data_IF_780269475906
#
_entry.id   IF_780269475906
#
_cell.length_a   1.000
_cell.length_b   1.000
_cell.length_c   1.000
_cell.angle_alpha   90.00
_cell.angle_beta   90.00
_cell.angle_gamma   90.00
#
_symmetry.space_group_name_H-M   'P 1'
#
loop_
_entity.id
_entity.type
_entity.pdbx_description
1 polymer ?
#
# COMPACT_ATOMS: atom_id res chain seq x y z
N UNK A 1 15.08 -53.60 -12.08
CA UNK A 1 15.39 -52.25 -11.09
C UNK A 1 14.87 -50.84 -10.45
N UNK A 2 13.68 -50.63 -10.36
CA UNK A 2 13.74 -49.22 -10.27
C UNK A 2 14.09 -48.46 -9.11
N UNK A 3 14.54 -47.69 -9.09
CA UNK A 3 15.21 -46.62 -8.39
C UNK A 3 13.71 -45.39 -7.64
N UNK A 4 13.26 -45.36 -6.59
CA UNK A 4 12.76 -44.21 -6.66
C UNK A 4 13.61 -43.02 -5.63
N UNK A 5 13.39 -41.83 -6.46
CA UNK A 5 13.89 -40.48 -6.18
C UNK A 5 12.80 -39.89 -4.96
N UNK A 6 13.01 -39.68 -3.41
CA UNK A 6 11.96 -39.16 -2.77
C UNK A 6 12.57 -37.86 -2.69
N UNK A 7 11.33 -37.05 -3.19
CA UNK A 7 11.62 -35.38 -3.16
C UNK A 7 11.45 -35.08 -1.38
N UNK A 8 12.13 -35.07 -0.72
CA UNK A 8 12.58 -34.88 0.52
C UNK A 8 11.72 -33.04 0.31
N UNK A 9 10.32 -32.89 0.80
CA UNK A 9 9.83 -31.48 1.31
C UNK A 9 10.67 -31.08 2.76
N UNK A 10 11.58 -30.24 2.33
CA UNK A 10 12.28 -28.99 3.29
C UNK A 10 11.33 -28.29 4.07
N UNK A 11 10.43 -28.76 4.95
CA UNK A 11 9.90 -28.14 5.75
C UNK A 11 10.68 -26.48 6.04
N UNK A 12 10.35 -25.62 5.51
CA UNK A 12 10.74 -24.35 6.13
C UNK A 12 10.30 -23.97 7.42
N UNK A 13 10.95 -24.33 8.59
CA UNK A 13 11.03 -23.83 9.97
C UNK A 13 10.33 -22.37 10.00
N UNK A 14 8.59 -22.79 11.24
CA UNK A 14 8.11 -21.82 10.78
C UNK A 14 8.51 -20.28 11.91
N UNK A 15 8.58 -19.60 10.83
CA UNK A 15 8.61 -18.00 11.68
C UNK A 15 8.07 -17.91 12.90
N UNK A 16 8.63 -17.65 13.92
CA UNK A 16 8.25 -17.61 15.13
C UNK A 16 6.85 -16.15 15.04
N UNK A 17 6.09 -15.73 15.89
CA UNK A 17 5.14 -15.08 15.72
C UNK A 17 5.01 -13.72 15.40
N UNK A 18 5.51 -13.06 14.79
CA UNK A 18 5.53 -11.71 14.66
C UNK A 18 5.38 -11.05 15.93
N UNK A 19 6.07 -9.69 16.73
CA UNK A 19 5.62 -9.10 17.72
C UNK A 19 4.33 -8.40 17.35
N UNK A 20 3.69 -7.97 16.31
CA UNK A 20 2.59 -7.31 15.57
C UNK A 20 1.19 -8.84 16.30
N UNK A 21 1.71 -10.53 16.15
CA UNK A 21 1.05 -11.41 16.05
C UNK A 21 0.48 -11.69 17.21
N UNK A 22 1.60 -11.22 18.28
CA UNK A 22 1.60 -11.47 20.20
C UNK A 22 0.37 -10.15 20.45
N UNK A 23 0.27 -9.28 19.40
CA UNK A 23 -1.11 -8.12 20.46
C UNK A 23 -2.32 -8.78 20.68
N UNK A 24 -3.16 -8.64 21.58
CA UNK A 24 -4.47 -9.52 21.69
C UNK A 24 -5.24 -8.48 22.01
N UNK A 25 -5.14 -7.11 21.45
CA UNK A 25 -6.41 -6.03 21.82
C UNK A 25 -5.86 -4.74 21.09
N UNK A 26 -6.74 -4.10 20.41
CA UNK A 26 -6.57 -2.69 20.13
C UNK A 26 -6.03 -2.08 20.16
N UNK A 27 -6.16 -1.90 22.15
CA UNK A 27 -5.49 -0.96 22.47
C UNK A 27 -3.92 -1.37 23.05
N UNK A 28 -3.44 -2.27 23.09
CA UNK A 28 -2.30 -2.80 22.81
C UNK A 28 -1.80 -2.48 21.08
N UNK A 29 -2.35 -2.62 20.50
CA UNK A 29 -2.22 -2.33 19.05
C UNK A 29 -1.70 -0.85 18.67
N UNK A 30 -2.73 -0.23 19.06
CA UNK A 30 -2.33 1.40 19.20
C UNK A 30 -1.67 2.25 19.91
N UNK A 31 -1.08 1.12 21.55
CA UNK A 31 0.29 1.62 21.64
C UNK A 31 1.49 1.13 21.08
N UNK A 32 1.22 -0.06 20.65
CA UNK A 32 2.40 -0.31 19.68
C UNK A 32 2.66 0.15 18.80
N UNK A 33 1.74 1.30 18.01
CA UNK A 33 2.02 1.90 17.06
C UNK A 33 2.61 2.75 17.29
N UNK A 34 1.93 3.68 18.25
CA UNK A 34 2.55 5.20 18.89
C UNK A 34 3.58 4.98 19.54
N UNK A 35 4.43 3.58 19.63
CA UNK A 35 5.90 3.85 20.37
C UNK A 35 6.89 3.23 18.88
N UNK A 36 6.16 3.35 17.65
CA UNK A 36 7.42 3.51 16.29
C UNK A 36 7.38 4.58 15.98
N UNK A 37 8.73 4.63 15.34
CA UNK A 37 9.66 5.91 14.88
C UNK A 37 8.45 6.45 13.40
N UNK A 38 7.92 4.85 12.94
CA UNK A 38 6.77 5.48 11.86
C UNK A 38 6.64 6.52 11.56
N UNK A 39 5.93 7.48 12.83
CA UNK A 39 5.22 8.58 12.34
C UNK A 39 5.93 9.62 13.14
N UNK A 40 5.30 11.06 12.38
CA UNK A 40 5.99 12.36 13.24
C UNK A 40 5.64 12.38 14.71
N UNK A 41 6.64 13.11 15.14
CA UNK A 41 5.55 13.33 16.84
C UNK A 41 4.72 13.84 16.67
N UNK A 42 3.68 13.44 17.74
CA UNK A 42 2.01 14.13 17.90
C UNK A 42 1.24 13.34 16.61
N UNK A 43 1.90 12.62 16.40
CA UNK A 43 0.80 11.59 15.29
C UNK A 43 -0.74 11.07 16.12
N UNK A 44 -1.64 11.26 15.31
CA UNK A 44 -3.03 10.98 15.93
C UNK A 44 -3.53 9.12 15.41
N UNK A 45 -2.66 7.83 16.15
CA UNK A 45 -3.21 6.68 15.77
C UNK A 45 -4.19 6.05 16.60
N UNK A 46 -5.61 5.93 16.12
CA UNK A 46 -6.68 5.05 16.73
C UNK A 46 -7.49 4.29 15.86
N UNK A 47 -7.43 3.05 15.99
CA UNK A 47 -7.79 2.11 15.68
C UNK A 47 -9.35 0.95 15.92
N UNK A 48 -9.66 1.99 16.73
CA UNK A 48 -10.90 1.50 17.69
C UNK A 48 -12.24 1.43 17.00
N UNK A 49 -12.60 0.08 17.28
CA UNK A 49 -13.66 -0.32 16.31
C UNK A 49 -13.49 -1.00 14.99
N UNK A 50 -11.86 -1.29 14.52
CA UNK A 50 -11.71 -2.28 13.62
C UNK A 50 -11.32 -3.54 14.39
N UNK A 51 -11.58 -4.92 13.42
CA UNK A 51 -11.03 -5.68 13.83
C UNK A 51 -9.65 -5.96 14.21
N UNK A 52 -9.78 -6.82 15.07
CA UNK A 52 -8.25 -7.20 16.04
C UNK A 52 -7.06 -7.61 14.28
N UNK A 53 -7.43 -8.79 13.56
CA UNK A 53 -6.63 -9.15 12.58
C UNK A 53 -6.42 -7.98 11.32
N UNK A 54 -8.06 -7.29 11.27
CA UNK A 54 -7.59 -6.23 10.40
C UNK A 54 -6.48 -5.34 10.55
N UNK A 55 -6.81 -4.75 11.91
CA UNK A 55 -5.89 -3.76 12.49
C UNK A 55 -4.37 -4.11 12.32
N UNK A 56 -4.30 -5.62 13.09
CA UNK A 56 -2.41 -6.44 12.52
C UNK A 56 -2.07 -6.18 11.23
N UNK A 57 -2.92 -6.25 10.45
CA UNK A 57 -2.98 -6.37 8.90
C UNK A 57 -2.24 -5.04 8.42
N UNK A 58 -2.84 -4.01 9.03
CA UNK A 58 -2.59 -2.14 9.08
C UNK A 58 -1.15 -2.46 9.38
N UNK A 59 -1.22 -3.12 10.57
CA UNK A 59 0.18 -2.25 11.22
C UNK A 59 1.80 -3.50 10.60
N UNK A 60 1.03 -4.62 10.17
CA UNK A 60 2.20 -5.28 9.06
C UNK A 60 2.26 -4.73 7.49
N UNK A 61 1.66 -3.96 6.98
CA UNK A 61 1.55 -3.26 6.11
C UNK A 61 2.53 -2.09 6.05
N UNK A 62 2.06 -1.16 7.25
CA UNK A 62 3.38 -0.01 7.33
C UNK A 62 5.07 -0.61 7.84
N UNK A 63 4.89 -1.98 8.71
CA UNK A 63 6.23 -2.33 8.79
C UNK A 63 6.91 -2.77 7.31
N UNK A 64 5.93 -3.63 6.45
CA UNK A 64 6.99 -4.14 5.37
C UNK A 64 7.01 -2.90 4.52
N UNK A 65 6.55 -1.70 4.34
CA UNK A 65 6.97 -0.51 3.49
C UNK A 65 8.25 0.47 4.33
N UNK A 66 8.47 0.11 6.00
CA UNK A 66 9.19 1.11 6.25
C UNK A 66 10.43 -0.03 6.17
N UNK A 67 10.30 -0.95 6.54
CA UNK A 67 11.40 -1.96 6.64
C UNK A 67 12.30 -1.99 4.86
N UNK A 68 11.60 -1.61 3.89
CA UNK A 68 11.89 -1.30 2.56
C UNK A 68 12.05 0.36 2.02
N UNK A 69 11.49 1.22 3.06
CA UNK A 69 11.74 2.85 2.65
C UNK A 69 11.76 3.39 3.82
N UNK A 70 13.55 3.17 4.68
CA UNK A 70 13.03 3.64 5.98
C UNK A 70 13.60 5.43 5.85
N UNK A 71 13.71 5.92 4.59
CA UNK A 71 14.05 7.13 4.59
C UNK A 71 12.37 7.89 4.99
N UNK A 72 11.42 7.06 4.36
CA UNK A 72 10.29 7.79 4.89
C UNK A 72 9.39 7.93 6.52
N UNK A 73 10.01 7.48 6.88
CA UNK A 73 9.54 7.42 9.10
C UNK A 73 9.58 9.01 9.34
N UNK A 74 8.88 9.29 10.24
CA UNK A 74 8.80 10.44 10.03
C UNK A 74 7.91 11.67 9.68
N UNK A 75 7.16 11.21 8.44
CA UNK A 75 6.51 12.21 7.01
C UNK A 75 5.01 11.79 7.85
N UNK A 76 4.65 10.60 8.03
CA UNK A 76 3.22 10.32 8.16
C UNK A 76 2.84 10.29 9.68
N UNK A 77 1.81 11.11 9.58
CA UNK A 77 0.85 11.74 10.43
C UNK A 77 -0.18 10.97 11.75
N UNK A 78 -0.13 9.92 11.32
CA UNK A 78 -0.74 8.54 12.07
C UNK A 78 -1.73 7.80 10.73
N UNK A 79 -2.65 6.91 11.72
CA UNK A 79 -3.36 6.28 11.03
C UNK A 79 -4.55 6.62 12.08
N UNK A 80 -6.02 6.73 11.64
CA UNK A 80 -7.14 5.75 12.44
C UNK A 80 -8.46 5.52 11.75
N UNK A 81 -9.21 4.82 12.23
CA UNK A 81 -10.41 4.49 12.23
C UNK A 81 -11.51 5.97 12.24
N UNK A 82 -12.23 6.03 11.18
CA UNK A 82 -13.24 7.21 10.51
C UNK A 82 -14.67 6.15 9.68
N UNK A 83 -15.51 7.06 9.88
CA UNK A 83 -16.67 7.12 9.19
C UNK A 83 -16.56 7.38 7.92
N UNK A 84 -15.87 6.57 6.98
CA UNK A 84 -16.08 7.03 5.42
C UNK A 84 -17.02 7.13 4.73
N UNK A 85 -18.28 6.51 5.03
CA UNK A 85 -19.97 6.37 4.66
C UNK A 85 -19.68 5.11 3.81
N UNK A 86 -20.32 5.40 3.14
CA UNK A 86 -20.45 3.25 2.17
C UNK A 86 -19.82 3.11 0.93
N UNK A 87 -18.80 2.47 0.97
CA UNK A 87 -18.41 2.11 -0.26
C UNK A 87 -16.68 2.51 -0.32
N UNK A 88 -16.41 2.91 0.15
CA UNK A 88 -15.05 3.29 0.99
C UNK A 88 -14.10 3.15 1.88
N UNK A 89 -12.78 2.40 1.54
CA UNK A 89 -12.74 1.40 2.03
C UNK A 89 -11.57 2.36 3.30
N UNK A 90 -10.93 2.83 2.76
CA UNK A 90 -9.57 4.40 3.36
C UNK A 90 -9.50 5.50 2.62
N UNK A 91 -8.80 6.32 3.24
CA UNK A 91 -8.67 7.42 2.01
C UNK A 91 -7.44 8.30 2.97
N UNK A 92 -6.08 8.92 1.84
CA UNK A 92 -5.09 9.40 2.27
C UNK A 92 -5.03 11.26 2.24
N UNK A 93 -4.49 11.64 3.09
CA UNK A 93 -4.00 13.07 2.95
C UNK A 93 -2.83 13.28 2.64
N UNK A 94 -2.27 13.55 0.61
CA UNK A 94 -1.27 13.09 0.22
C UNK A 94 -0.43 14.63 1.34
N UNK A 95 -0.71 15.54 1.64
CA UNK A 95 0.04 16.49 2.69
C UNK A 95 0.75 15.88 3.54
N UNK A 96 0.08 15.02 4.48
CA UNK A 96 0.81 14.82 5.93
C UNK A 96 0.70 13.56 6.04
N UNK A 97 0.37 12.48 5.26
CA UNK A 97 0.40 11.05 5.29
C UNK A 97 -0.57 10.50 6.51
N UNK A 98 -1.53 11.53 6.67
CA UNK A 98 -3.28 11.13 7.55
C UNK A 98 -3.33 10.12 7.16
N UNK A 99 -3.71 8.75 6.98
CA UNK A 99 -4.62 7.53 6.42
C UNK A 99 -5.48 7.42 7.48
N UNK A 100 -7.34 7.22 7.04
CA UNK A 100 -8.61 7.28 7.52
C UNK A 100 -8.85 5.62 7.19
N UNK A 101 -8.71 4.54 7.92
CA UNK A 101 -9.93 3.59 7.32
C UNK A 101 -11.16 3.71 7.63
N UNK A 102 -12.06 2.80 6.29
CA UNK A 102 -13.52 2.95 7.43
C UNK A 102 -14.00 1.97 8.39
N UNK A 103 -14.15 2.62 9.48
CA UNK A 103 -14.97 1.75 10.67
C UNK A 103 -15.93 0.93 10.71
N UNK A 104 -16.92 1.31 9.67
CA UNK A 104 -17.56 0.25 8.95
C UNK A 104 -16.93 -1.10 7.66
N UNK A 105 -16.62 -0.92 6.78
CA UNK A 105 -15.72 -1.79 6.37
C UNK A 105 -14.71 -2.24 6.82
N UNK A 106 -14.10 -2.30 7.94
CA UNK A 106 -12.71 -2.69 9.10
C UNK A 106 -13.48 -3.64 9.82
N UNK A 107 -14.93 -3.68 10.46
CA UNK A 107 -15.03 -3.61 11.79
C UNK A 107 -15.53 -5.36 11.76
N UNK A 108 -15.64 -5.58 9.97
CA UNK A 108 -15.40 -7.48 9.88
C UNK A 108 -14.60 -7.61 9.12
N UNK A 109 -13.25 -8.20 9.39
CA UNK A 109 -12.29 -8.92 8.27
C UNK A 109 -12.85 -9.66 7.59
N UNK A 110 -13.64 -10.76 7.52
CA UNK A 110 -14.57 -11.78 6.42
C UNK A 110 -15.08 -11.10 5.32
N UNK A 111 -15.77 -9.41 5.83
CA UNK A 111 -17.01 -8.91 4.99
C UNK A 111 -16.23 -8.00 4.12
N UNK A 112 -14.72 -7.60 4.68
CA UNK A 112 -13.91 -6.99 3.67
C UNK A 112 -12.94 -8.03 3.19
N UNK A 113 -12.68 -8.68 3.09
CA UNK A 113 -12.00 -10.17 2.29
C UNK A 113 -12.92 -10.18 1.07
N UNK A 114 -14.44 -10.57 1.39
CA UNK A 114 -15.53 -11.03 0.91
C UNK A 114 -15.59 -9.72 -0.42
N UNK A 115 -15.64 -8.38 0.12
CA UNK A 115 -15.64 -7.10 -0.86
C UNK A 115 -14.44 -6.94 -1.77
N UNK A 116 -14.11 -6.98 -1.30
CA UNK A 116 -12.26 -6.86 -1.79
C UNK A 116 -12.11 -8.15 -3.08
N UNK A 117 -12.27 -9.28 -2.51
CA UNK A 117 -12.06 -10.60 -3.53
C UNK A 117 -13.52 -10.14 -4.99
N UNK A 118 -14.33 -9.52 -4.87
CA UNK A 118 -15.54 -9.42 -5.89
C UNK A 118 -14.88 -8.19 -6.62
N UNK A 119 -14.25 -6.82 -5.98
CA UNK A 119 -13.47 -5.74 -6.46
C UNK A 119 -12.04 -6.85 -7.08
N UNK A 120 -11.34 -7.18 -7.03
CA UNK A 120 -10.66 -7.88 -7.82
C UNK A 120 -11.48 -8.67 -8.99
N UNK A 121 -12.00 -9.51 -8.30
CA UNK A 121 -13.15 -10.12 -9.95
C UNK A 121 -13.30 -8.97 -11.12
N UNK A 122 -13.76 -7.90 -10.50
CA UNK A 122 -13.88 -6.93 -11.45
C UNK A 122 -13.02 -6.22 -11.97
N UNK A 123 -11.78 -6.49 -11.61
CA UNK A 123 -10.39 -5.67 -12.22
C UNK A 123 -10.99 -3.88 -11.85
N UNK A 124 -11.09 -3.92 -10.64
CA UNK A 124 -11.37 -2.91 -9.53
C UNK A 124 -10.05 -2.16 -9.35
N UNK A 125 -9.30 -3.78 -8.23
CA UNK A 125 -7.97 -3.69 -7.75
C UNK A 125 -7.19 -4.52 -8.59
N UNK A 126 -5.70 -4.32 -8.20
CA UNK A 126 -4.76 -5.14 -8.95
C UNK A 126 -4.76 -7.04 -8.72
N UNK A 127 -4.84 -7.78 -9.66
CA UNK A 127 -4.81 -9.42 -9.19
C UNK A 127 -3.60 -9.87 -8.38
N UNK A 128 -4.23 -10.57 -8.11
CA UNK A 128 -2.71 -11.25 -7.15
C UNK A 128 -2.62 -10.62 -6.05
N UNK A 129 -3.29 -9.29 -5.46
CA UNK A 129 -3.18 -8.76 -4.14
C UNK A 129 -4.19 -9.33 -2.96
N UNK A 130 -4.35 -8.77 -1.64
CA UNK A 130 -5.01 -9.09 -0.79
C UNK A 130 -5.90 -8.02 -0.36
N UNK A 131 -6.55 -7.90 0.37
CA UNK A 131 -7.55 -6.83 1.12
C UNK A 131 -6.46 -6.05 1.79
N UNK A 132 -5.17 -6.16 2.81
CA UNK A 132 -4.01 -5.58 2.96
C UNK A 132 -3.39 -4.66 2.03
N UNK A 133 -3.93 -4.82 0.52
CA UNK A 133 -3.34 -4.05 -0.27
C UNK A 133 -4.18 -2.78 -0.36
N UNK A 134 -5.35 -2.33 0.30
CA UNK A 134 -6.11 -1.40 0.66
C UNK A 134 -5.27 -0.22 1.06
N UNK A 135 -4.54 -0.65 2.21
CA UNK A 135 -3.53 0.31 3.33
C UNK A 135 -2.35 0.49 2.39
N UNK A 136 -1.90 -0.65 1.88
CA UNK A 136 -0.63 -0.39 1.15
C UNK A 136 -0.90 0.70 -0.23
N UNK A 137 -2.32 0.92 -0.90
CA UNK A 137 -2.54 2.00 -1.78
C UNK A 137 -2.63 3.08 -1.09
N UNK A 138 -3.44 3.51 0.06
CA UNK A 138 -3.31 4.64 0.90
C UNK A 138 -1.78 5.01 1.37
N UNK A 139 -1.29 4.44 1.34
CA UNK A 139 0.90 4.60 2.10
C UNK A 139 1.40 5.12 0.65
N UNK A 140 0.96 4.58 -0.98
CA UNK A 140 0.96 4.60 -2.32
C UNK A 140 1.02 6.15 -1.87
N UNK A 141 -0.34 6.57 -2.08
CA UNK A 141 -0.90 7.96 -2.40
C UNK A 141 0.08 8.96 -1.56
N UNK A 142 0.82 8.82 0.10
CA UNK A 142 0.98 9.43 0.92
C UNK A 142 2.76 9.18 0.78
N UNK A 143 2.99 8.50 -0.07
CA UNK A 143 4.57 8.27 -0.81
C UNK A 143 4.65 9.48 -2.15
N UNK A 144 3.10 9.70 -2.64
CA UNK A 144 3.49 10.26 -4.11
C UNK A 144 3.83 11.98 -3.65
N UNK A 145 2.96 11.57 -2.24
CA UNK A 145 2.68 13.36 -1.49
C UNK A 145 3.98 13.43 -1.02
N UNK A 146 4.91 12.49 -0.18
CA UNK A 146 6.57 12.68 0.14
C UNK A 146 7.54 13.71 -0.68
N UNK A 147 6.86 12.83 -2.13
CA UNK A 147 7.66 12.85 -3.22
C UNK A 147 7.84 14.51 -3.87
N UNK A 148 6.92 14.64 -4.17
CA UNK A 148 5.64 15.81 -4.69
C UNK A 148 6.29 17.04 -3.94
N UNK A 149 6.58 16.84 -2.58
CA UNK A 149 7.48 17.98 -1.76
C UNK A 149 8.44 18.16 -1.05
N UNK A 150 9.35 16.53 -1.73
CA UNK A 150 10.67 16.80 -1.60
C UNK A 150 11.52 16.95 -2.68
N UNK A 151 10.98 17.24 -3.92
CA UNK A 151 11.61 17.47 -5.07
C UNK A 151 12.02 18.87 -5.33
N UNK A 152 13.08 18.93 -5.91
CA UNK A 152 14.09 19.95 -6.02
C UNK A 152 13.31 21.34 -6.62
N UNK A 153 12.16 20.74 -7.70
CA UNK A 153 11.79 21.39 -8.01
C UNK A 153 10.63 22.53 -7.69
N UNK A 154 10.79 21.52 -6.10
CA UNK A 154 8.86 21.95 -5.65
C UNK A 154 9.38 23.11 -4.32
N UNK A 155 9.34 24.01 -4.88
CA UNK A 155 9.18 25.79 -4.15
C UNK A 155 7.39 25.72 -5.07
N UNK A 156 6.76 25.17 -4.62
CA UNK A 156 5.00 25.79 -4.24
C UNK A 156 4.47 25.44 -5.26
N UNK A 157 5.10 24.25 -6.11
CA UNK A 157 4.18 23.26 -6.92
C UNK A 157 3.09 22.56 -6.32
N UNK A 158 1.66 23.10 -6.14
CA UNK A 158 1.00 22.43 -5.57
C UNK A 158 -0.34 21.59 -6.58
N UNK A 159 0.79 21.17 -7.61
CA UNK A 159 0.53 19.91 -8.41
C UNK A 159 0.58 18.91 -8.13
N UNK A 160 -0.19 17.86 -7.21
CA UNK A 160 -0.37 16.76 -6.96
C UNK A 160 0.12 15.38 -8.25
N UNK A 161 -0.62 15.89 -8.86
CA UNK A 161 -0.59 15.36 -10.29
C UNK A 161 0.89 14.90 -11.03
N UNK A 162 1.58 15.91 -11.03
CA UNK A 162 2.90 16.06 -11.36
C UNK A 162 3.67 14.88 -11.68
N UNK A 163 4.11 14.60 -9.95
CA UNK A 163 4.76 13.33 -9.86
C UNK A 163 4.16 12.01 -11.07
N UNK A 164 3.23 11.67 -10.16
CA UNK A 164 2.47 10.57 -10.44
C UNK A 164 2.57 10.37 -12.60
N UNK A 165 2.00 11.50 -12.95
CA UNK A 165 1.72 11.93 -14.43
C UNK A 165 3.37 11.88 -15.12
N UNK A 166 4.12 12.28 -14.46
CA UNK A 166 5.42 12.14 -15.49
C UNK A 166 6.05 10.45 -15.00
N UNK A 167 5.80 9.70 -13.62
CA UNK A 167 6.57 8.65 -13.77
C UNK A 167 5.81 7.79 -14.75
N UNK A 168 3.70 7.97 -14.65
CA UNK A 168 3.34 6.97 -15.41
C UNK A 168 3.57 6.86 -17.08
N UNK A 169 3.78 7.93 -17.24
CA UNK A 169 4.56 8.46 -19.17
C UNK A 169 5.85 7.72 -19.34
N UNK A 170 6.89 7.55 -18.21
CA UNK A 170 7.67 7.19 -18.37
C UNK A 170 8.02 5.92 -18.46
N UNK A 171 7.38 4.96 -17.38
CA UNK A 171 6.96 3.94 -17.49
C UNK A 171 6.12 3.10 -18.77
N UNK A 172 5.15 3.65 -19.18
CA UNK A 172 4.94 3.62 -20.36
C UNK A 172 5.29 3.14 -21.86
N UNK A 173 6.29 4.53 -21.81
CA UNK A 173 7.26 4.66 -22.99
C UNK A 173 8.08 3.37 -22.65
N UNK A 174 8.96 3.26 -21.52
CA UNK A 174 9.48 2.40 -21.18
C UNK A 174 9.25 0.62 -22.08
N UNK A 175 7.89 0.27 -21.15
CA UNK A 175 7.58 -0.62 -21.48
C UNK A 175 6.78 -0.88 -22.95
N UNK A 176 6.86 0.39 -23.44
CA UNK A 176 5.98 0.24 -25.33
C UNK A 176 4.65 -0.18 -25.14
N UNK A 177 3.77 0.58 -23.91
CA UNK A 177 2.91 0.64 -24.18
C UNK A 177 1.79 1.93 -23.75
N UNK A 178 0.65 2.05 -23.97
CA UNK A 178 -0.38 3.49 -24.00
C UNK A 178 -0.58 3.98 -22.99
N UNK A 179 -0.70 5.08 -22.33
CA UNK A 179 -1.18 5.57 -21.54
C UNK A 179 -3.25 5.68 -21.41
N UNK A 180 -3.64 5.39 -22.01
CA UNK A 180 -5.17 5.39 -22.10
C UNK A 180 -6.07 4.45 -21.05
N UNK A 181 -7.07 5.19 -20.59
CA UNK A 181 -8.01 4.22 -19.50
C UNK A 181 -7.96 2.90 -20.06
N UNK A 182 -7.89 2.13 -21.14
CA UNK A 182 -8.37 1.25 -21.38
C UNK A 182 -7.24 0.32 -21.30
N UNK A 183 -5.84 1.10 -21.36
CA UNK A 183 -4.83 0.15 -22.05
C UNK A 183 -3.76 -0.04 -20.20
N UNK A 184 -3.89 1.10 -19.07
CA UNK A 184 -3.93 1.13 -18.06
C UNK A 184 -4.66 -0.01 -17.07
N UNK A 185 -6.07 0.33 -17.62
CA UNK A 185 -6.98 -0.89 -17.25
C UNK A 185 -6.52 -2.64 -16.99
N UNK A 186 -5.69 -2.75 -18.27
CA UNK A 186 -5.22 -4.02 -18.96
C UNK A 186 -3.66 -4.27 -18.05
N UNK A 187 -3.58 -3.18 -17.62
CA UNK A 187 -1.74 -3.30 -17.37
C UNK A 187 -1.97 -3.05 -16.00
N UNK A 188 -2.94 -2.76 -15.30
CA UNK A 188 -3.19 -2.54 -13.85
C UNK A 188 -3.98 -3.03 -13.24
N UNK A 189 -5.08 -1.91 -13.37
CA UNK A 189 -6.60 -2.10 -12.66
C UNK A 189 -7.31 -1.14 -13.54
N UNK A 190 -9.10 -1.14 -13.35
CA UNK A 190 -9.83 -0.27 -13.40
C UNK A 190 -10.01 0.86 -12.67
N UNK A 191 -9.43 1.04 -11.22
CA UNK A 191 -9.28 2.24 -10.58
C UNK A 191 -7.55 3.03 -10.78
N UNK A 192 -7.01 2.33 -10.92
CA UNK A 192 -5.23 2.38 -11.16
C UNK A 192 -5.86 3.41 -12.72
N UNK A 193 -7.19 3.33 -13.53
CA UNK A 193 -6.93 4.09 -14.79
C UNK A 193 -7.86 4.92 -14.57
N UNK A 194 -8.23 5.52 -13.41
CA UNK A 194 -9.11 6.93 -13.40
C UNK A 194 -8.51 8.09 -13.24
N UNK A 195 -7.49 7.85 -12.58
CA UNK A 195 -6.13 9.63 -12.94
C UNK A 195 -4.88 8.82 -12.30
N UNK A 196 -3.61 9.87 -12.05
CA UNK A 196 -2.47 8.84 -12.40
C UNK A 196 -1.68 8.55 -10.66
N UNK A 197 -2.75 9.58 -9.90
CA UNK A 197 -2.92 9.39 -8.17
C UNK A 197 -3.26 7.83 -8.16
N UNK A 198 -4.33 6.96 -8.72
CA UNK A 198 -5.15 6.31 -8.24
C UNK A 198 -3.63 4.98 -8.84
N UNK A 199 -3.22 5.55 -10.13
CA UNK A 199 -2.22 4.74 -11.13
C UNK A 199 -1.36 4.50 -10.03
N UNK A 200 -0.59 5.72 -9.46
CA UNK A 200 0.45 5.43 -7.96
C UNK A 200 0.26 4.29 -7.38
N UNK A 201 -0.60 4.41 -6.37
CA UNK A 201 -1.31 3.71 -5.84
C UNK A 201 -1.39 2.38 -5.74
N UNK A 202 -2.30 1.92 -7.21
CA UNK A 202 -2.53 0.74 -7.53
C UNK A 202 -1.11 0.14 -8.30
N UNK A 203 -0.09 0.90 -8.78
CA UNK A 203 1.09 0.27 -9.41
C UNK A 203 1.87 -0.11 -7.45
N UNK A 204 1.90 0.81 -6.50
CA UNK A 204 2.44 0.45 -5.49
C UNK A 204 2.00 -0.44 -4.58
N UNK A 205 0.81 -0.63 -4.82
CA UNK A 205 -0.04 -1.64 -3.92
C UNK A 205 0.17 -3.26 -4.35
N UNK A 206 0.01 -3.32 -5.47
CA UNK A 206 0.41 -4.47 -6.74
C UNK A 206 2.15 -4.73 -6.69
N UNK A 207 3.09 -4.02 -6.57
CA UNK A 207 4.24 -3.84 -6.84
C UNK A 207 4.55 -4.47 -5.04
N UNK A 208 4.06 -4.00 -4.24
CA UNK A 208 4.37 -4.47 -2.56
C UNK A 208 3.98 -5.71 -2.33
N UNK A 209 2.82 -6.25 -3.10
CA UNK A 209 1.72 -7.22 -2.17
C UNK A 209 1.71 -8.65 -3.26
N UNK A 210 2.32 -7.90 -4.45
CA UNK A 210 1.83 -9.14 -4.97
C UNK A 210 3.07 -10.18 -5.05
N UNK A 211 2.95 -11.59 -5.56
CA UNK A 211 4.35 -12.12 -5.70
C UNK A 211 5.24 -12.47 -6.94
N UNK A 212 3.71 -11.74 -8.45
CA UNK A 212 3.87 -11.93 -9.42
C UNK A 212 3.31 -10.56 -9.69
N UNK A 213 3.63 -9.50 -9.41
CA UNK A 213 3.68 -8.36 -10.26
C UNK A 213 3.54 -8.11 -11.63
N UNK A 214 2.82 -7.27 -12.16
CA UNK A 214 2.40 -7.33 -13.29
C UNK A 214 4.09 -6.26 -13.95
N UNK A 215 4.51 -6.15 -15.17
CA UNK A 215 5.49 -5.54 -15.38
C UNK A 215 5.24 -3.75 -14.90
N UNK A 216 4.12 -3.08 -15.66
CA UNK A 216 4.17 -1.82 -15.26
C UNK A 216 4.19 -1.51 -13.55
N UNK A 217 3.77 -2.77 -13.08
CA UNK A 217 3.98 -2.30 -11.31
C UNK A 217 5.59 -3.27 -11.18
N UNK A 218 5.92 -3.88 -11.76
CA UNK A 218 7.47 -3.84 -11.29
C UNK A 218 8.59 -2.80 -12.05
N UNK A 219 8.39 -2.67 -12.73
CA UNK A 219 9.12 -1.49 -13.32
C UNK A 219 8.84 -0.17 -12.43
N UNK A 220 7.20 0.04 -12.06
CA UNK A 220 6.90 1.38 -10.90
C UNK A 220 8.07 1.04 -9.99
N UNK A 221 7.80 0.00 -9.37
CA UNK A 221 9.29 -0.29 -8.21
C UNK A 221 10.48 0.22 -8.53
N UNK A 222 10.89 -0.26 -9.19
CA UNK A 222 12.44 0.52 -9.74
C UNK A 222 12.64 1.65 -10.06
N UNK A 223 11.60 2.34 -10.82
CA UNK A 223 11.97 3.88 -10.92
C UNK A 223 11.55 4.66 -9.11
N UNK A 224 10.48 3.59 -8.48
CA UNK A 224 10.66 4.31 -7.07
C UNK A 224 11.70 4.27 -6.11
N UNK A 225 12.42 3.09 -6.51
CA UNK A 225 13.77 2.82 -5.91
C UNK A 225 14.26 4.14 -6.27
N UNK A 226 14.38 4.56 -7.40
CA UNK A 226 15.29 5.55 -7.89
C UNK A 226 15.23 6.60 -7.25
N UNK A 227 14.07 7.12 -7.33
CA UNK A 227 13.65 8.54 -6.94
C UNK A 227 13.82 8.75 -5.30
N UNK A 228 13.20 7.67 -4.16
CA UNK A 228 13.33 8.12 -3.09
C UNK A 228 15.00 8.07 -2.92
N UNK A 229 15.78 7.42 -3.04
CA UNK A 229 17.52 7.03 -3.37
C UNK A 229 18.06 8.77 -3.15
N UNK A 230 17.45 9.52 -4.18
CA UNK A 230 17.98 10.88 -4.30
C UNK A 230 17.40 11.76 -3.08
N UNK A 231 16.52 11.55 -2.59
CA UNK A 231 15.39 12.42 -1.88
C UNK A 231 15.80 12.07 -0.58
N UNK A 232 16.83 11.07 -0.19
CA UNK A 232 17.95 11.50 1.25
C UNK A 232 18.53 12.61 1.10
#
# INVERSE_FOLDING_TARGET
MGGRGGHSHRMTAGRGASAIDRLTSITQLNSWLRNQDWFRPGSYISLNGVDLEAARGIAKAYQQVFDRYPQLKGFFSGVKSFDLGSGTYADCNLATGQIRVSNTMYRRLQELERSYVRDIRANWHPAGTDWAAILTHEIGHAIDGYITQHSDDGLFSHDWYRNSSELQAKIADKLHVGTSTAEISRQLSRYGATNTLEWFAEAFAEGMRSENPRPMAREFMIELDKILRRLR
#
